data_IF_295938905082
#
_entry.id   IF_295938905082
#
_cell.length_a   1.000
_cell.length_b   1.000
_cell.length_c   1.000
_cell.angle_alpha   90.00
_cell.angle_beta   90.00
_cell.angle_gamma   90.00
#
_symmetry.space_group_name_H-M   'P 1'
#
loop_
_entity.id
_entity.type
_entity.pdbx_description
1 polymer ?
#
# COMPACT_ATOMS: atom_id res chain seq x y z
N UNK A 1 -2.17 10.06 -22.21
CA UNK A 1 -2.71 8.78 -22.90
C UNK A 1 -3.36 7.75 -21.80
N UNK A 2 -4.55 7.27 -22.17
CA UNK A 2 -4.89 6.20 -21.14
C UNK A 2 -4.20 4.55 -21.53
N UNK A 3 -4.24 4.77 -19.99
CA UNK A 3 -3.29 3.02 -19.62
C UNK A 3 -4.25 2.06 -20.24
N UNK A 4 -3.68 0.58 -20.88
CA UNK A 4 -4.48 -0.36 -20.73
C UNK A 4 -4.92 -0.95 -19.52
N UNK A 5 -5.66 -1.78 -19.17
CA UNK A 5 -5.74 -2.95 -18.12
C UNK A 5 -4.82 -3.62 -17.99
N UNK A 6 -3.99 -3.85 -18.76
CA UNK A 6 -2.70 -4.59 -18.89
C UNK A 6 -1.38 -3.81 -18.37
N UNK A 7 -1.34 -2.70 -18.98
CA UNK A 7 -0.15 -1.77 -18.32
C UNK A 7 -0.55 -1.60 -17.08
N UNK A 8 -1.65 -1.13 -16.74
CA UNK A 8 -2.29 -0.75 -15.21
C UNK A 8 -1.48 -2.66 -13.79
N UNK A 9 -2.12 -3.44 -14.24
CA UNK A 9 -1.52 -4.33 -13.64
C UNK A 9 -0.16 -4.54 -13.92
N UNK A 10 0.45 -4.50 -14.97
CA UNK A 10 1.99 -4.21 -14.89
C UNK A 10 2.38 -2.84 -13.63
N UNK A 11 2.09 -2.34 -14.09
CA UNK A 11 2.36 -1.25 -13.00
C UNK A 11 2.01 -1.61 -11.55
N UNK A 12 1.11 -2.15 -11.07
CA UNK A 12 1.07 -2.58 -9.67
C UNK A 12 2.09 -3.65 -9.52
N UNK A 13 1.99 -4.64 -10.37
CA UNK A 13 3.30 -5.24 -10.25
C UNK A 13 5.01 -4.92 -10.20
N UNK A 14 4.63 -3.92 -10.72
CA UNK A 14 5.89 -2.99 -10.61
C UNK A 14 6.06 -2.63 -8.94
N UNK A 15 5.03 -1.86 -8.75
CA UNK A 15 5.19 -0.98 -7.29
C UNK A 15 5.27 -2.45 -6.21
N UNK A 16 4.56 -3.70 -6.29
CA UNK A 16 4.36 -5.08 -5.44
C UNK A 16 6.10 -4.90 -5.03
N UNK A 17 6.63 -5.04 -6.10
CA UNK A 17 8.02 -5.54 -6.08
C UNK A 17 9.30 -4.25 -5.72
N UNK A 18 8.71 -3.57 -5.88
CA UNK A 18 9.38 -1.91 -4.94
C UNK A 18 8.86 -1.62 -3.58
N UNK A 19 7.63 -1.95 -3.18
CA UNK A 19 7.25 -1.52 -1.90
C UNK A 19 7.56 -2.94 -0.87
N UNK A 20 7.89 -4.04 -1.37
CA UNK A 20 8.36 -4.79 -0.68
C UNK A 20 9.26 -4.84 -0.33
N UNK A 21 10.49 -5.13 -1.54
CA UNK A 21 11.69 -4.44 -0.97
C UNK A 21 12.21 -3.42 0.16
N UNK A 22 11.24 -2.26 -0.03
CA UNK A 22 11.06 -1.41 1.08
C UNK A 22 10.28 -1.65 2.37
N UNK A 23 9.67 -2.37 2.72
CA UNK A 23 9.40 -3.50 4.31
C UNK A 23 10.58 -4.13 4.67
N UNK A 24 11.15 -4.77 3.63
CA UNK A 24 12.68 -5.79 3.95
C UNK A 24 13.81 -4.66 4.90
N UNK A 25 13.92 -3.71 3.83
CA UNK A 25 14.37 -2.67 4.08
C UNK A 25 14.83 -2.03 5.98
N UNK A 26 13.16 -1.51 5.56
CA UNK A 26 12.54 -0.94 7.36
C UNK A 26 13.19 -1.77 8.30
N UNK A 27 12.95 -3.63 8.33
CA UNK A 27 13.39 -4.36 9.05
C UNK A 27 14.93 -4.67 9.70
N UNK A 28 15.07 -4.26 8.32
CA UNK A 28 16.89 -4.40 8.63
C UNK A 28 17.25 -3.03 9.05
N UNK A 29 16.85 -2.05 8.90
CA UNK A 29 17.31 -0.42 10.03
C UNK A 29 16.59 0.09 9.98
N UNK A 30 15.73 -0.46 11.53
CA UNK A 30 14.39 -0.11 12.28
C UNK A 30 14.28 1.16 12.85
N UNK A 31 13.37 2.08 12.80
CA UNK A 31 13.15 3.43 13.47
C UNK A 31 11.95 2.88 14.05
N UNK A 32 11.78 2.81 15.24
CA UNK A 32 10.65 2.67 16.22
C UNK A 32 9.49 3.88 16.00
N UNK A 33 10.32 5.15 16.10
CA UNK A 33 9.08 5.93 15.98
C UNK A 33 8.68 6.17 14.68
N UNK A 34 9.23 5.84 13.47
CA UNK A 34 8.77 5.89 12.03
C UNK A 34 7.69 4.83 12.01
N UNK A 35 7.80 3.32 12.65
CA UNK A 35 6.94 2.32 12.85
C UNK A 35 6.31 2.62 13.46
N UNK A 36 6.21 3.11 14.64
CA UNK A 36 4.84 3.71 15.07
C UNK A 36 4.37 4.83 15.10
N UNK A 37 4.66 5.59 13.92
CA UNK A 37 3.83 6.74 13.10
C UNK A 37 3.17 6.02 12.65
N UNK A 38 3.30 5.25 11.82
CA UNK A 38 2.33 3.75 10.58
C UNK A 38 1.00 3.52 11.61
N UNK A 39 1.23 3.19 12.86
CA UNK A 39 -0.28 2.75 13.29
C UNK A 39 -0.76 3.88 14.13
N UNK A 40 -0.44 5.02 14.17
CA UNK A 40 -0.99 6.23 14.60
C UNK A 40 -1.80 6.86 13.42
N UNK A 41 -1.42 6.43 12.33
CA UNK A 41 -2.21 7.16 10.65
C UNK A 41 -3.65 5.98 10.96
N UNK A 42 -3.59 4.62 11.21
CA UNK A 42 -5.10 3.55 11.54
C UNK A 42 -6.05 4.08 13.05
N UNK A 43 -5.15 4.33 13.61
CA UNK A 43 -6.37 4.36 15.04
C UNK A 43 -7.63 5.17 14.94
N UNK A 44 -7.73 5.71 13.89
CA UNK A 44 -9.23 6.46 13.78
C UNK A 44 -9.83 5.59 12.89
N UNK A 45 -9.59 4.72 12.29
CA UNK A 45 -10.52 3.71 11.98
C UNK A 45 -11.24 2.00 12.49
N UNK A 46 -10.12 2.22 13.86
CA UNK A 46 -10.65 0.62 14.16
C UNK A 46 -11.82 0.99 14.91
N UNK A 47 -12.50 1.78 14.79
CA UNK A 47 -13.68 2.01 15.23
C UNK A 47 -15.10 1.49 14.95
N UNK A 48 -14.66 0.95 13.50
CA UNK A 48 -16.04 0.35 12.27
C UNK A 48 -16.75 1.47 11.58
N UNK A 49 -16.51 2.63 11.62
CA UNK A 49 -17.27 3.98 10.84
C UNK A 49 -16.43 4.06 9.43
N UNK A 50 -16.15 3.20 8.69
CA UNK A 50 -15.26 3.51 7.64
C UNK A 50 -16.14 3.75 6.75
N UNK A 51 -17.15 3.52 6.44
CA UNK A 51 -18.06 4.09 4.94
C UNK A 51 -18.38 5.48 5.10
N UNK A 52 -18.38 5.95 6.13
CA UNK A 52 -18.64 7.10 6.52
C UNK A 52 -17.20 8.02 6.19
N UNK A 53 -16.23 7.64 5.89
CA UNK A 53 -15.33 8.07 6.30
C UNK A 53 -13.81 7.95 5.08
N UNK A 54 -14.65 7.14 3.96
CA UNK A 54 -14.26 6.59 2.89
C UNK A 54 -13.12 7.27 2.22
N UNK A 55 -13.26 8.31 1.87
CA UNK A 55 -12.18 10.06 1.07
C UNK A 55 -11.13 10.01 2.45
N UNK A 56 -11.74 9.82 4.03
CA UNK A 56 -10.31 10.35 4.55
C UNK A 56 -9.44 8.83 5.05
N UNK A 57 -10.18 7.58 4.71
CA UNK A 57 -9.05 6.63 4.47
C UNK A 57 -8.41 6.48 3.33
N UNK A 58 -8.88 7.30 2.07
CA UNK A 58 -7.99 7.14 1.17
C UNK A 58 -7.02 7.91 0.83
N UNK A 59 -6.96 8.76 1.64
CA UNK A 59 -5.46 9.42 1.61
C UNK A 59 -4.63 9.24 2.56
N UNK A 60 -5.17 8.53 4.10
CA UNK A 60 -4.36 7.46 4.87
C UNK A 60 -3.83 6.43 3.82
N UNK A 61 -4.55 5.82 3.35
CA UNK A 61 -3.84 4.44 2.77
C UNK A 61 -3.03 4.94 1.73
N UNK A 62 -3.01 5.93 0.39
CA UNK A 62 -1.79 6.60 0.12
C UNK A 62 -0.72 7.10 0.73
N UNK A 63 -0.62 7.79 1.89
CA UNK A 63 0.05 8.36 3.02
C UNK A 63 1.12 7.27 3.35
N UNK A 64 0.65 6.20 4.14
CA UNK A 64 0.82 4.57 4.16
C UNK A 64 1.86 4.44 3.41
N UNK A 65 1.51 3.86 2.03
CA UNK A 65 2.40 3.53 1.36
C UNK A 65 3.51 4.50 0.94
N UNK A 66 3.97 5.73 0.56
CA UNK A 66 4.57 6.61 0.41
C UNK A 66 5.25 6.61 1.99
N UNK A 67 5.09 6.63 3.10
CA UNK A 67 5.73 6.21 4.15
C UNK A 67 7.00 5.03 4.33
N UNK A 68 6.05 3.63 3.59
CA UNK A 68 6.96 2.35 3.58
C UNK A 68 8.17 2.67 2.59
N UNK A 69 8.16 3.32 1.82
CA UNK A 69 8.59 3.33 0.34
C UNK A 69 10.49 4.71 0.96
N UNK A 70 9.70 5.55 1.85
CA UNK A 70 10.49 7.06 1.83
C UNK A 70 11.20 5.56 3.09
N UNK A 71 10.41 5.21 4.38
CA UNK A 71 11.45 4.55 5.37
C UNK A 71 11.97 4.04 4.92
N UNK A 72 12.18 3.49 3.87
CA UNK A 72 13.07 2.35 3.48
C UNK A 72 15.00 3.11 3.24
N UNK A 73 14.51 4.46 3.63
CA UNK A 73 15.87 4.70 3.19
C UNK A 73 16.86 4.95 1.52
N UNK A 74 16.32 4.10 0.68
CA UNK A 74 16.92 3.63 -0.26
C UNK A 74 16.84 4.69 -1.73
N UNK A 75 17.91 5.62 -1.62
CA UNK A 75 17.37 7.01 -2.68
C UNK A 75 16.89 6.40 -4.14
N UNK A 76 17.41 4.82 -4.94
CA UNK A 76 17.00 4.83 -6.12
C UNK A 76 15.36 4.08 -6.02
N UNK A 77 15.16 3.46 -4.87
CA UNK A 77 14.08 2.66 -4.84
C UNK A 77 12.91 3.90 -4.57
N UNK A 78 12.96 4.89 -3.86
CA UNK A 78 12.27 6.32 -3.88
C UNK A 78 11.96 6.92 -5.18
N UNK A 79 13.07 7.00 -5.61
CA UNK A 79 13.03 7.62 -7.19
C UNK A 79 12.32 6.91 -8.28
N UNK A 80 12.55 5.46 -8.03
CA UNK A 80 11.75 4.46 -9.34
C UNK A 80 10.27 4.51 -8.33
N UNK A 81 9.73 4.50 -7.56
CA UNK A 81 8.43 4.29 -6.87
C UNK A 81 7.84 6.05 -7.16
N UNK A 82 8.48 6.71 -6.91
CA UNK A 82 8.23 8.40 -7.71
C UNK A 82 7.41 8.45 -8.90
N UNK A 83 7.95 7.70 -10.12
CA UNK A 83 7.53 7.47 -11.73
C UNK A 83 6.28 6.69 -11.18
N UNK A 84 6.10 5.71 -10.50
CA UNK A 84 4.75 4.58 -10.23
C UNK A 84 3.64 5.76 -9.71
N UNK A 85 4.06 6.51 -8.81
CA UNK A 85 3.18 7.14 -7.63
C UNK A 85 1.79 7.48 -7.91
N UNK A 86 2.13 8.24 -9.27
CA UNK A 86 0.84 9.51 -9.35
C UNK A 86 -0.09 8.25 -9.70
N UNK A 87 0.07 7.03 -10.78
CA UNK A 87 -0.66 6.04 -11.40
C UNK A 87 -1.49 5.54 -10.15
N UNK A 88 -0.31 4.90 -9.32
CA UNK A 88 -0.65 4.47 -7.64
C UNK A 88 -2.06 4.81 -7.31
N UNK A 89 -1.72 6.48 -6.83
CA UNK A 89 -2.53 7.23 -6.39
C UNK A 89 -4.49 7.32 -7.24
N UNK A 90 -4.11 7.08 -8.03
CA UNK A 90 -5.07 7.47 -8.93
C UNK A 90 -5.87 5.86 -8.65
N UNK A 91 -5.56 4.18 -8.96
CA UNK A 91 -5.79 3.19 -9.26
C UNK A 91 -6.53 3.44 -7.62
N UNK A 92 -5.72 3.33 -6.69
CA UNK A 92 -5.60 3.15 -5.10
C UNK A 92 -7.44 4.06 -5.12
N UNK A 93 -7.25 5.44 -5.51
CA UNK A 93 -8.60 6.02 -5.29
C UNK A 93 -10.10 5.33 -6.09
N UNK A 94 -9.62 5.39 -7.23
CA UNK A 94 -10.60 4.52 -8.17
C UNK A 94 -11.42 3.20 -7.77
N UNK A 95 -10.66 2.17 -6.93
CA UNK A 95 -10.75 0.99 -6.66
C UNK A 95 -11.53 0.80 -4.98
N UNK A 96 -11.39 1.90 -3.97
CA UNK A 96 -11.18 1.47 -2.47
C UNK A 96 -12.35 1.22 -2.05
N UNK A 97 -13.20 1.99 -2.48
CA UNK A 97 -14.97 1.67 -2.56
C UNK A 97 -15.60 0.48 -2.79
N UNK A 98 -14.55 -0.31 -3.40
CA UNK A 98 -15.29 -1.55 -4.49
C UNK A 98 -15.24 -3.07 -3.50
N UNK A 99 -16.21 -3.69 -3.44
CA UNK A 99 -16.21 -5.03 -2.95
C UNK A 99 -15.80 -5.23 -1.51
N UNK A 100 -15.99 -3.76 -0.34
CA UNK A 100 -15.40 -4.47 0.21
C UNK A 100 -13.94 -4.02 1.21
N UNK A 101 -13.19 -3.27 -0.15
CA UNK A 101 -11.62 -3.49 -0.29
C UNK A 101 -11.26 -2.91 0.69
N UNK A 102 -11.59 -1.56 1.35
CA UNK A 102 -11.64 -0.85 2.56
C UNK A 102 -11.21 -1.63 3.61
N UNK A 103 -12.04 -1.52 3.76
CA UNK A 103 -12.01 -2.94 5.08
C UNK A 103 -10.58 -4.02 4.98
N UNK A 104 -10.82 -4.41 3.75
CA UNK A 104 -9.89 -5.80 3.69
C UNK A 104 -8.40 -5.14 4.26
N UNK A 105 -7.83 -3.88 3.40
CA UNK A 105 -7.00 -3.18 3.06
C UNK A 105 -6.37 -2.66 4.47
N UNK A 106 -7.29 -2.21 5.00
CA UNK A 106 -7.24 -2.05 6.90
C UNK A 106 -6.56 -2.91 7.47
N UNK A 107 -7.15 -4.48 7.91
CA UNK A 107 -6.73 -5.17 7.96
C UNK A 107 -5.23 -5.85 7.65
N UNK A 108 -4.92 -5.73 6.08
CA UNK A 108 -3.69 -5.80 5.94
C UNK A 108 -2.68 -4.69 6.11
N UNK A 109 -2.59 -3.70 6.21
CA UNK A 109 -2.09 -2.44 6.97
C UNK A 109 -1.76 -2.88 7.72
N UNK A 110 -2.14 -3.25 8.99
CA UNK A 110 -2.74 -3.52 10.26
C UNK A 110 -1.77 -4.91 10.50
N UNK A 111 -1.82 -5.33 9.68
CA UNK A 111 -0.49 -7.08 9.89
C UNK A 111 0.35 -6.42 9.01
N UNK A 112 0.65 -5.75 8.39
CA UNK A 112 2.29 -5.59 7.66
C UNK A 112 2.54 -4.28 8.73
N UNK A 113 2.15 -3.49 9.99
CA UNK A 113 2.33 -2.61 10.34
C UNK A 113 3.27 -3.64 12.11
N UNK A 114 2.46 -4.65 12.29
CA UNK A 114 2.32 -5.89 13.10
C UNK A 114 3.61 -6.76 12.34
N UNK A 115 4.39 -6.96 12.06
CA UNK A 115 5.51 -7.76 11.08
C UNK A 115 6.33 -6.68 11.24
N UNK A 116 6.33 -5.51 10.54
CA UNK A 116 7.29 -4.36 10.78
C UNK A 116 8.02 -4.08 12.44
N UNK A 117 6.87 -3.99 12.77
CA UNK A 117 7.36 -3.67 14.65
C UNK A 117 7.93 -5.16 14.98
N UNK A 118 8.01 -6.37 14.73
CA UNK A 118 8.16 -7.55 15.11
C UNK A 118 9.72 -7.68 14.90
N UNK A 119 9.90 -6.73 13.41
CA UNK A 119 11.22 -7.01 12.39
C UNK A 119 11.14 -8.44 11.53
N UNK A 120 10.05 -9.12 11.74
CA UNK A 120 9.54 -10.26 10.83
C UNK A 120 10.05 -9.86 9.32
N UNK A 121 11.41 -9.91 9.03
CA UNK A 121 11.52 -8.89 7.03
C UNK A 121 10.75 -10.58 6.41
N UNK A 122 10.40 -11.20 6.76
CA UNK A 122 10.07 -12.25 5.40
C UNK A 122 8.28 -11.67 5.39
N UNK A 123 7.96 -11.84 6.64
CA UNK A 123 6.50 -11.45 7.23
C UNK A 123 6.22 -10.25 6.28
N UNK A 124 7.11 -9.19 6.67
CA UNK A 124 6.67 -8.07 6.54
C UNK A 124 6.43 -7.77 4.70
N UNK A 125 7.50 -8.31 4.29
CA UNK A 125 8.28 -8.56 2.62
C UNK A 125 6.77 -8.89 2.25
N UNK A 126 6.04 -10.14 2.65
CA UNK A 126 5.26 -11.46 1.81
C UNK A 126 3.96 -10.68 2.56
N UNK A 127 3.96 -10.02 3.27
CA UNK A 127 2.03 -9.24 3.13
C UNK A 127 2.45 -8.09 2.56
N UNK A 128 3.40 -7.01 2.53
CA UNK A 128 3.29 -6.10 1.86
C UNK A 128 3.32 -6.26 -0.04
N UNK A 129 4.19 -7.77 -0.66
CA UNK A 129 3.98 -7.94 -1.75
C UNK A 129 2.73 -8.52 -2.28
N UNK A 130 1.95 -9.35 -1.13
CA UNK A 130 0.73 -9.64 -1.41
C UNK A 130 -0.06 -9.01 -1.24
N UNK A 131 -0.02 -8.08 -0.50
CA UNK A 131 -1.53 -7.19 -0.67
C UNK A 131 -1.23 -5.80 -1.49
N UNK A 132 -0.37 -5.69 -2.53
CA UNK A 132 -0.05 -5.08 -3.65
C UNK A 132 -0.75 -6.30 -4.94
N UNK A 133 -0.21 -6.96 -4.57
CA UNK A 133 -0.95 -8.25 -5.68
C UNK A 133 -2.14 -8.19 -5.99
N UNK A 134 -3.01 -8.56 -4.62
CA UNK A 134 -4.31 -8.50 -4.48
C UNK A 134 -4.96 -7.05 -5.03
N UNK A 135 -4.66 -6.27 -5.18
CA UNK A 135 -5.18 -5.08 -5.76
C UNK A 135 -4.92 -5.36 -7.16
N UNK A 136 -3.83 -6.07 -7.61
CA UNK A 136 -3.81 -6.28 -9.03
C UNK A 136 -4.53 -7.41 -9.58
N UNK A 137 -4.76 -8.27 -8.71
CA UNK A 137 -6.09 -9.26 -9.00
C UNK A 137 -7.38 -9.01 -8.87
N UNK A 138 -7.69 -7.63 -7.76
CA UNK A 138 -9.01 -7.15 -7.94
C UNK A 138 -9.33 -6.46 -9.33
N UNK A 139 -7.91 -5.22 -9.74
CA UNK A 139 -8.10 -4.52 -11.44
C UNK A 139 -8.67 -5.71 -12.51
N UNK A 140 -7.93 -6.96 -12.61
CA UNK A 140 -8.09 -7.85 -13.41
C UNK A 140 -9.47 -8.20 -13.36
N UNK A 141 -10.57 -8.28 -12.16
CA UNK A 141 -11.64 -9.06 -12.24
C UNK A 141 -12.98 -7.98 -12.37
N UNK A 142 -12.48 -6.72 -11.80
CA UNK A 142 -13.48 -5.86 -11.87
C UNK A 142 -13.47 -4.33 -12.16
N UNK A 143 -12.38 -3.99 -12.73
CA UNK A 143 -12.12 -2.70 -13.31
C UNK A 143 -11.34 -2.35 -14.25
N UNK A 144 -12.94 -2.29 -15.22
CA UNK A 144 -13.10 -2.22 -16.84
C UNK A 144 -13.15 -0.66 -17.21
N UNK A 145 -12.54 -0.05 -16.04
CA UNK A 145 -13.32 1.79 -15.51
C UNK A 145 -12.13 2.60 -15.67
N UNK A 146 -10.77 1.53 -15.40
CA UNK A 146 -9.65 2.38 -15.10
C UNK A 146 -8.61 2.67 -16.19
N UNK A 147 -8.69 1.96 -17.59
CA UNK A 147 -8.34 2.35 -18.62
C UNK A 147 -8.64 2.96 -19.67
#
# INVERSE_FOLDING_TARGET
>A
VRKTKREVIEMITAWAALESMAARLITENPSAEEIASLRTMFARFENGELHARLDEYSEVNIEFHQSIIRMSRNSVLISLAENLFTHMRMIRRKTIGEQDRADRSIRDHLSIIEALEARDTKRAEDLVRNHALGLADHVAKYADYLY
#
